data_IF_013486762925
#
_entry.id   IF_013486762925
#
_cell.length_a   1.000
_cell.length_b   1.000
_cell.length_c   1.000
_cell.angle_alpha   90.00
_cell.angle_beta   90.00
_cell.angle_gamma   90.00
#
_symmetry.space_group_name_H-M   'P 1'
#
loop_
_entity.id
_entity.type
_entity.pdbx_description
1 polymer ?
#
# COMPACT_ATOMS: atom_id res chain seq x y z
N UNK A 1 -40.66 -14.66 -56.35
CA UNK A 1 -40.04 -15.25 -55.83
C UNK A 1 -39.09 -14.14 -54.93
N UNK A 2 -38.60 -14.51 -54.14
CA UNK A 2 -38.54 -13.17 -53.40
C UNK A 2 -36.83 -13.17 -53.26
N UNK A 3 -36.57 -11.94 -53.64
CA UNK A 3 -34.78 -11.86 -53.49
C UNK A 3 -34.21 -11.28 -52.92
N UNK A 4 -34.94 -9.94 -52.63
CA UNK A 4 -35.09 -8.75 -51.82
C UNK A 4 -34.77 -8.80 -49.86
N UNK A 5 -35.43 -9.88 -49.65
CA UNK A 5 -35.37 -10.56 -47.96
C UNK A 5 -33.94 -10.81 -47.84
N UNK A 6 -33.34 -11.68 -48.70
CA UNK A 6 -31.61 -11.91 -47.94
C UNK A 6 -30.75 -10.91 -48.27
N UNK A 7 -30.66 -10.06 -49.16
CA UNK A 7 -29.46 -8.60 -48.58
C UNK A 7 -29.98 -7.60 -47.07
N UNK A 8 -31.03 -7.37 -47.37
CA UNK A 8 -31.69 -6.93 -45.97
C UNK A 8 -30.75 -7.45 -44.30
N UNK A 9 -31.53 -9.36 -44.89
CA UNK A 9 -30.78 -10.13 -43.24
C UNK A 9 -29.27 -10.07 -43.13
N UNK A 10 -28.46 -10.02 -44.45
CA UNK A 10 -26.60 -10.08 -44.33
C UNK A 10 -26.68 -8.26 -43.70
N UNK A 11 -26.72 -7.74 -44.00
CA UNK A 11 -26.63 -5.83 -43.21
C UNK A 11 -27.14 -5.89 -41.91
N UNK A 12 -28.12 -6.70 -41.44
CA UNK A 12 -28.72 -6.72 -40.20
C UNK A 12 -28.27 -7.61 -39.64
N UNK A 13 -27.52 -8.87 -39.92
CA UNK A 13 -26.52 -9.84 -39.17
C UNK A 13 -25.27 -8.95 -39.16
N UNK A 14 -24.69 -8.28 -40.15
CA UNK A 14 -23.47 -7.57 -40.28
C UNK A 14 -23.49 -6.54 -38.78
N UNK A 15 -24.29 -5.85 -39.33
CA UNK A 15 -24.83 -4.45 -38.22
C UNK A 15 -25.15 -5.44 -36.82
N UNK A 16 -25.64 -6.47 -36.53
CA UNK A 16 -25.56 -7.01 -35.09
C UNK A 16 -24.27 -7.46 -35.01
N UNK A 17 -23.20 -8.12 -35.33
CA UNK A 17 -21.90 -8.46 -35.09
C UNK A 17 -21.09 -6.77 -34.80
N UNK A 18 -21.33 -6.10 -35.90
CA UNK A 18 -20.33 -4.97 -34.64
C UNK A 18 -21.02 -4.48 -34.13
N UNK A 19 -22.41 -4.59 -33.28
CA UNK A 19 -22.66 -4.02 -32.13
C UNK A 19 -22.27 -4.68 -30.99
N UNK A 20 -22.07 -6.13 -31.70
CA UNK A 20 -21.41 -7.02 -30.48
C UNK A 20 -19.84 -6.63 -30.00
N UNK A 21 -19.21 -6.73 -31.31
CA UNK A 21 -17.67 -6.10 -30.73
C UNK A 21 -17.77 -4.87 -30.07
N UNK A 22 -18.93 -3.96 -30.64
CA UNK A 22 -18.33 -2.54 -29.38
C UNK A 22 -18.84 -2.65 -28.63
N UNK A 23 -19.80 -3.55 -28.06
CA UNK A 23 -20.33 -3.95 -26.79
C UNK A 23 -19.16 -4.41 -26.00
N UNK A 24 -18.26 -5.80 -26.60
CA UNK A 24 -17.39 -6.68 -26.12
C UNK A 24 -16.32 -5.33 -25.71
N UNK A 25 -16.12 -4.42 -26.40
CA UNK A 25 -14.83 -3.42 -26.48
C UNK A 25 -15.17 -2.77 -25.27
N UNK A 26 -16.23 -2.56 -24.74
CA UNK A 26 -16.87 -1.19 -23.69
C UNK A 26 -16.91 -2.25 -22.72
N UNK A 27 -17.24 -2.80 -22.48
CA UNK A 27 -17.05 -4.42 -21.70
C UNK A 27 -16.04 -4.46 -20.79
N UNK A 28 -14.94 -4.86 -21.98
CA UNK A 28 -13.43 -5.04 -21.85
C UNK A 28 -13.00 -3.21 -20.85
N UNK A 29 -13.51 -2.34 -21.62
CA UNK A 29 -12.58 -0.83 -20.99
C UNK A 29 -13.28 -0.68 -19.66
N UNK A 30 -13.87 -1.37 -18.84
CA UNK A 30 -15.53 -1.24 -17.95
C UNK A 30 -14.90 -1.89 -17.05
N UNK A 31 -14.99 -3.53 -17.48
CA UNK A 31 -14.08 -4.77 -16.46
C UNK A 31 -12.81 -4.47 -16.32
N UNK A 32 -12.36 -3.78 -15.60
CA UNK A 32 -11.04 -3.90 -14.92
C UNK A 32 -10.93 -5.13 -14.25
N UNK A 33 -10.84 -6.31 -14.52
CA UNK A 33 -11.04 -7.42 -13.54
C UNK A 33 -9.46 -7.58 -13.12
N UNK A 34 -8.84 -7.12 -11.91
CA UNK A 34 -8.00 -7.84 -11.89
C UNK A 34 -7.67 -8.66 -11.05
N UNK A 35 -7.45 -10.13 -11.85
CA UNK A 35 -6.83 -11.11 -10.98
C UNK A 35 -5.40 -11.19 -10.51
N UNK A 36 -5.64 -11.17 -9.37
CA UNK A 36 -3.95 -11.27 -8.28
C UNK A 36 -4.00 -12.65 -8.74
N UNK A 37 -2.95 -12.97 -9.53
CA UNK A 37 -1.98 -14.23 -9.52
C UNK A 37 -0.77 -14.05 -8.72
N UNK A 38 -0.53 -13.53 -8.18
CA UNK A 38 0.67 -13.31 -6.84
C UNK A 38 0.37 -14.63 -5.75
N UNK A 39 0.78 -15.86 -6.16
CA UNK A 39 0.46 -16.49 -5.18
C UNK A 39 1.06 -17.01 -3.37
N UNK A 40 1.73 -15.81 -3.49
CA UNK A 40 1.91 -15.46 -1.92
C UNK A 40 1.30 -14.13 -1.46
N UNK A 41 -0.07 -14.52 -1.27
CA UNK A 41 -0.56 -13.51 0.10
C UNK A 41 0.24 -12.89 0.94
N UNK A 42 1.71 -13.07 1.18
CA UNK A 42 2.03 -12.51 2.38
C UNK A 42 1.79 -11.38 2.26
N UNK A 43 1.31 -10.66 1.77
CA UNK A 43 1.16 -9.03 1.98
C UNK A 43 -0.78 -8.71 2.55
N UNK A 44 -1.54 -9.92 1.95
CA UNK A 44 -2.94 -9.86 2.49
C UNK A 44 -3.10 -10.14 4.09
N UNK A 45 -4.13 -9.25 4.67
CA UNK A 45 -4.80 -9.69 6.06
C UNK A 45 -4.82 -11.09 5.87
N UNK A 46 -4.74 -12.32 6.74
CA UNK A 46 -5.37 -13.18 7.32
C UNK A 46 -6.91 -13.00 7.33
N UNK A 47 -7.61 -13.76 7.07
CA UNK A 47 -9.00 -14.11 7.46
C UNK A 47 -9.03 -13.39 8.92
N UNK A 48 -8.36 -13.60 10.16
CA UNK A 48 -8.36 -13.92 11.30
C UNK A 48 -8.26 -12.03 11.25
N UNK A 49 -7.52 -11.77 11.10
CA UNK A 49 -6.98 -9.95 11.08
C UNK A 49 -7.76 -9.53 10.40
N UNK A 50 -8.68 -9.82 9.57
CA UNK A 50 -9.76 -9.23 8.78
C UNK A 50 -10.93 -8.98 9.79
N UNK A 51 -11.32 -9.98 10.36
CA UNK A 51 -12.47 -9.92 11.71
C UNK A 51 -12.30 -9.34 12.94
N UNK A 52 -10.77 -8.81 13.42
CA UNK A 52 -10.45 -8.46 14.20
C UNK A 52 -10.52 -6.91 13.97
N UNK A 53 -10.17 -6.44 12.53
CA UNK A 53 -10.69 -5.28 12.53
C UNK A 53 -11.61 -4.68 12.32
N UNK A 54 -12.29 -5.63 11.68
CA UNK A 54 -13.90 -5.60 11.24
C UNK A 54 -14.61 -5.31 12.51
N UNK A 55 -14.25 -5.86 13.72
CA UNK A 55 -15.05 -5.77 15.07
C UNK A 55 -14.60 -4.37 15.99
N UNK A 56 -13.59 -3.51 15.34
CA UNK A 56 -13.15 -2.40 15.65
C UNK A 56 -14.41 -0.97 16.12
N UNK A 57 -15.14 -0.79 17.34
CA UNK A 57 -15.88 -0.28 17.49
C UNK A 57 -15.75 1.44 17.79
N UNK A 58 -13.83 1.28 18.05
CA UNK A 58 -13.71 2.41 18.38
C UNK A 58 -12.72 3.11 17.17
N UNK A 59 -12.25 4.10 17.23
CA UNK A 59 -10.86 4.90 16.22
C UNK A 59 -9.57 4.65 16.94
N UNK A 60 -9.16 3.46 16.10
CA UNK A 60 -7.43 3.23 16.14
C UNK A 60 -6.51 4.20 15.41
N UNK A 61 -5.72 4.79 15.96
CA UNK A 61 -4.85 5.53 15.40
C UNK A 61 -3.35 4.71 15.70
N UNK A 62 -2.60 4.45 14.41
CA UNK A 62 -1.65 3.66 14.99
C UNK A 62 -0.45 4.88 14.73
N UNK A 63 -0.05 5.21 15.18
CA UNK A 63 1.60 6.39 15.23
C UNK A 63 2.78 5.65 15.07
N UNK A 64 3.34 5.64 13.84
CA UNK A 64 4.85 5.14 13.58
C UNK A 64 5.95 6.55 13.44
N UNK A 65 6.93 5.83 14.09
CA UNK A 65 7.85 6.75 14.48
C UNK A 65 9.25 5.97 13.89
N UNK A 66 9.80 6.49 12.33
CA UNK A 66 10.62 5.86 12.06
C UNK A 66 11.87 6.57 11.19
N UNK A 67 12.87 6.10 11.52
CA UNK A 67 14.40 6.91 10.83
C UNK A 67 14.38 6.09 9.67
N UNK A 68 14.36 7.28 8.68
CA UNK A 68 14.44 6.82 6.95
C UNK A 68 15.79 6.35 6.29
N UNK A 69 15.90 5.89 5.10
CA UNK A 69 16.88 5.53 4.66
C UNK A 69 18.01 4.67 5.64
N UNK A 70 17.61 3.67 6.11
CA UNK A 70 18.26 2.72 6.98
C UNK A 70 19.11 1.84 5.84
N UNK A 71 20.54 1.44 6.10
CA UNK A 71 21.37 0.59 5.33
C UNK A 71 20.30 -0.73 5.23
N UNK A 72 21.26 -1.66 4.79
CA UNK A 72 20.64 -3.40 4.47
C UNK A 72 20.87 -3.90 5.90
N UNK A 73 20.25 -4.75 6.39
CA UNK A 73 18.92 -4.94 5.96
C UNK A 73 17.86 -4.45 6.32
N UNK A 74 17.47 -3.34 6.95
CA UNK A 74 16.80 -2.64 7.33
C UNK A 74 15.98 -1.24 6.43
N UNK A 75 16.71 -1.62 5.23
CA UNK A 75 16.09 -0.01 3.58
C UNK A 75 14.82 -0.70 3.62
N UNK A 76 14.48 -1.53 3.58
CA UNK A 76 12.79 -1.96 3.38
C UNK A 76 11.61 -1.91 4.24
N UNK A 77 11.99 -2.00 5.39
CA UNK A 77 11.53 -2.05 6.58
C UNK A 77 10.22 -0.67 6.69
N UNK A 78 10.25 0.47 6.84
CA UNK A 78 9.39 1.21 6.61
C UNK A 78 8.64 1.65 5.68
N UNK A 79 8.83 0.92 4.16
CA UNK A 79 7.78 0.79 3.00
C UNK A 79 6.88 -0.64 3.45
N UNK A 80 7.58 -1.72 3.98
CA UNK A 80 6.96 -3.08 4.15
C UNK A 80 5.54 -2.50 5.08
N UNK A 81 6.17 -2.19 6.07
CA UNK A 81 5.23 -1.79 7.22
C UNK A 81 4.00 -0.92 6.90
N UNK A 82 4.50 0.12 6.25
CA UNK A 82 3.41 1.48 5.56
C UNK A 82 2.19 0.63 4.46
N UNK A 83 3.07 -0.08 3.92
CA UNK A 83 2.11 -1.10 2.96
C UNK A 83 1.27 -2.06 4.22
N UNK A 84 1.50 -2.79 4.73
CA UNK A 84 0.79 -3.69 5.47
C UNK A 84 -0.23 -2.52 6.24
N UNK A 85 -0.09 -1.78 6.96
CA UNK A 85 -0.65 -0.95 7.64
C UNK A 85 -1.87 -0.28 6.72
N UNK A 86 -0.95 0.52 5.66
CA UNK A 86 -2.69 0.82 4.74
C UNK A 86 -3.67 -0.32 4.13
N UNK A 87 -2.75 -1.74 3.88
CA UNK A 87 -4.07 -2.52 3.72
C UNK A 87 -4.97 -2.43 5.10
N UNK A 88 -4.33 -2.60 5.90
CA UNK A 88 -5.54 -2.41 7.54
C UNK A 88 -6.09 -1.32 7.34
N UNK A 89 -5.89 0.09 7.28
CA UNK A 89 -6.72 1.26 6.45
C UNK A 89 -7.85 1.30 5.57
N UNK A 90 -7.37 0.41 4.65
CA UNK A 90 -7.89 0.31 3.39
C UNK A 90 -9.40 -0.51 4.04
N UNK A 91 -9.17 -1.56 4.81
CA UNK A 91 -10.57 -2.36 5.41
C UNK A 91 -11.54 -1.98 6.39
N UNK A 92 -10.92 -1.13 6.99
CA UNK A 92 -11.78 -0.26 7.91
C UNK A 92 -11.51 1.70 8.29
N UNK A 93 -11.60 2.28 6.92
CA UNK A 93 -10.93 3.75 7.08
C UNK A 93 -11.68 4.95 8.06
N UNK A 94 -13.05 4.09 8.36
CA UNK A 94 -13.48 4.91 9.36
C UNK A 94 -13.31 4.52 10.91
N UNK A 95 -12.52 3.17 11.07
CA UNK A 95 -12.02 3.29 12.64
C UNK A 95 -10.49 3.12 12.37
N UNK A 96 -10.25 3.16 11.11
CA UNK A 96 -8.16 2.68 11.65
C UNK A 96 -7.48 4.06 10.62
N UNK A 97 -6.32 4.36 11.39
CA UNK A 97 -5.90 5.90 11.28
C UNK A 97 -4.46 5.35 11.01
N UNK A 98 -3.46 5.88 10.32
CA UNK A 98 -2.17 5.52 10.42
C UNK A 98 -1.38 7.11 10.57
N UNK A 99 -0.74 7.13 10.77
CA UNK A 99 0.42 8.19 11.75
C UNK A 99 2.16 7.93 11.41
N UNK A 100 2.49 8.40 10.28
CA UNK A 100 3.82 8.51 10.18
C UNK A 100 4.60 9.01 10.56
N UNK A 101 5.33 9.31 11.44
CA UNK A 101 6.50 10.58 12.24
C UNK A 101 7.69 10.06 11.72
N UNK A 102 8.59 11.04 10.54
CA UNK A 102 10.03 11.12 10.36
C UNK A 102 10.67 11.36 11.66
N UNK A 103 11.69 10.78 12.20
CA UNK A 103 12.39 10.96 13.17
C UNK A 103 13.79 10.95 13.16
N UNK A 104 14.41 11.11 11.29
CA UNK A 104 15.40 11.44 11.03
C UNK A 104 16.46 11.93 11.31
N UNK A 105 18.13 12.50 11.39
CA UNK A 105 18.76 13.10 11.22
C UNK A 105 18.32 13.99 9.70
N UNK A 106 18.94 14.66 9.43
CA UNK A 106 18.50 15.76 8.16
C UNK A 106 20.29 16.28 7.94
N UNK A 107 20.66 16.21 6.51
CA UNK A 107 21.97 16.40 5.84
C UNK A 107 23.28 17.74 6.77
N UNK A 108 21.90 18.84 7.57
CA UNK A 108 21.93 20.00 8.10
C UNK A 108 21.84 19.65 9.68
N UNK A 109 21.59 18.71 10.11
CA UNK A 109 21.41 18.16 11.60
C UNK A 109 20.38 18.06 11.52
N UNK A 110 19.51 17.89 12.60
CA UNK A 110 18.19 16.90 13.46
C UNK A 110 17.30 18.51 13.16
N UNK A 111 16.19 18.22 12.40
CA UNK A 111 14.93 19.95 11.95
C UNK A 111 14.65 19.55 13.23
N UNK A 112 13.96 20.72 13.94
CA UNK A 112 13.31 21.00 14.85
C UNK A 112 12.05 19.94 14.87
N UNK A 113 11.53 19.61 13.68
CA UNK A 113 10.18 19.05 13.67
C UNK A 113 10.82 17.35 14.29
N UNK A 114 11.99 16.80 13.55
CA UNK A 114 12.18 15.39 13.73
C UNK A 114 12.79 15.48 15.19
N UNK A 115 13.06 16.35 15.63
CA UNK A 115 13.45 16.74 17.88
C UNK A 115 12.29 16.33 18.13
N UNK A 116 11.12 17.05 17.91
CA UNK A 116 9.82 16.70 18.30
C UNK A 116 9.44 15.39 18.60
N UNK A 117 9.44 14.83 17.15
CA UNK A 117 8.87 13.49 16.65
C UNK A 117 9.70 12.39 17.51
N UNK A 118 10.84 12.51 17.83
CA UNK A 118 12.07 12.13 18.91
C UNK A 118 11.59 11.92 20.15
N UNK A 119 11.10 12.80 20.70
CA UNK A 119 11.01 13.35 22.14
C UNK A 119 9.23 12.37 21.80
N UNK A 120 8.56 12.47 21.36
CA UNK A 120 7.21 12.14 21.19
C UNK A 120 7.25 10.43 20.97
N UNK A 121 8.20 10.11 20.16
CA UNK A 121 8.67 8.51 20.20
C UNK A 121 8.86 8.34 21.54
N UNK A 122 9.74 8.66 22.61
CA UNK A 122 10.40 8.59 23.90
C UNK A 122 9.54 8.46 24.76
N UNK A 123 8.27 9.69 24.75
CA UNK A 123 7.28 9.64 25.52
C UNK A 123 5.95 8.40 25.28
N UNK A 124 5.98 7.89 24.57
CA UNK A 124 5.31 6.70 23.89
C UNK A 124 6.26 5.13 24.23
N UNK A 125 7.43 5.17 25.15
CA UNK A 125 8.25 4.33 25.13
C UNK A 125 9.23 3.69 24.02
N UNK A 126 9.33 4.70 23.41
CA UNK A 126 10.05 3.88 21.78
C UNK A 126 11.47 4.37 21.81
N UNK A 127 12.34 3.62 22.35
CA UNK A 127 13.67 4.07 22.39
C UNK A 127 14.36 3.30 21.02
N UNK A 128 15.68 4.74 20.90
CA UNK A 128 16.10 4.16 19.33
C UNK A 128 17.08 2.74 19.63
N UNK A 129 17.21 2.01 18.52
CA UNK A 129 18.00 1.25 18.64
C UNK A 129 19.34 1.51 17.55
N UNK A 130 20.41 0.90 18.40
CA UNK A 130 22.08 1.08 17.54
C UNK A 130 21.88 0.11 16.34
N UNK A 131 22.22 0.58 14.90
CA UNK A 131 22.94 -0.71 14.00
C UNK A 131 23.90 -0.31 13.42
N UNK A 132 24.61 -1.15 13.12
CA UNK A 132 26.11 -1.22 12.67
C UNK A 132 25.62 -1.18 10.65
N UNK A 133 26.81 -0.09 11.10
CA UNK A 133 26.62 0.33 9.13
C UNK A 133 28.01 0.06 8.61
N UNK A 134 28.32 -0.42 7.38
CA UNK A 134 29.54 -0.91 6.96
C UNK A 134 29.39 -0.16 5.89
N UNK A 135 30.34 1.18 5.63
CA UNK A 135 30.59 2.32 4.80
C UNK A 135 32.17 1.88 4.48
N UNK A 136 32.57 1.72 3.29
CA UNK A 136 34.13 1.89 2.71
C UNK A 136 35.09 1.95 3.52
N UNK A 137 34.82 0.46 3.90
CA UNK A 137 35.96 -0.31 5.43
C UNK A 137 36.03 0.30 6.65
N UNK A 138 34.86 0.97 6.64
CA UNK A 138 34.24 1.75 8.26
C UNK A 138 33.51 1.17 8.81
N UNK A 139 33.47 0.73 9.96
CA UNK A 139 32.16 0.22 11.09
C UNK A 139 31.65 1.77 11.61
N UNK A 140 30.72 1.75 11.51
CA UNK A 140 29.82 3.26 11.78
C UNK A 140 28.49 2.44 12.65
N UNK A 141 28.31 3.36 14.34
CA UNK A 141 27.48 3.06 14.67
C UNK A 141 26.06 4.13 14.41
N UNK A 142 24.76 3.71 13.87
CA UNK A 142 24.06 4.82 14.03
C UNK A 142 22.68 4.53 14.91
N UNK A 143 21.99 5.25 15.59
CA UNK A 143 20.99 4.92 16.63
C UNK A 143 19.42 4.94 14.94
N UNK A 144 18.74 4.69 15.26
CA UNK A 144 17.25 4.25 14.38
C UNK A 144 16.49 3.87 15.16
N UNK A 145 15.40 4.96 14.83
CA UNK A 145 13.68 4.60 15.38
C UNK A 145 12.96 3.90 14.44
N UNK A 146 12.05 2.47 15.04
CA UNK A 146 11.45 1.57 14.03
C UNK A 146 10.37 0.91 14.70
N UNK A 147 9.64 2.05 15.55
CA UNK A 147 8.37 1.65 16.41
C UNK A 147 6.98 2.21 16.43
#
# INVERSE_FOLDING_TARGET
MNAKSQRSSKYFKFALYLVVVVLINVAGITLFFRVDMTGNQLFSLSPISRQVSATLSEPLTIKVFFTKDLPAPHNTTELYLRDLLNEYALYNKKHFKVQFYNVSAETEGISDQARENQQMARDYGIQPVQIQIVEEDEVKFKQAYMG
#
